data_IF_664775901534
#
_entry.id   IF_664775901534
#
_cell.length_a   1.000
_cell.length_b   1.000
_cell.length_c   1.000
_cell.angle_alpha   90.00
_cell.angle_beta   90.00
_cell.angle_gamma   90.00
#
_symmetry.space_group_name_H-M   'P 1'
#
loop_
_entity.id
_entity.type
_entity.pdbx_description
1 polymer ?
#
# COMPACT_ATOMS: atom_id res chain seq x y z
N UNK A 1 -7.36 -13.34 -25.38
CA UNK A 1 -8.33 -13.38 -24.50
C UNK A 1 -8.27 -13.76 -24.46
N UNK A 2 -8.94 -14.10 -24.55
CA UNK A 2 -9.57 -14.53 -23.97
C UNK A 2 -9.46 -15.08 -24.34
N UNK A 3 -9.99 -15.20 -24.50
CA UNK A 3 -10.48 -16.40 -24.76
C UNK A 3 -11.31 -16.57 -24.34
N UNK A 4 -11.72 -16.84 -24.71
CA UNK A 4 -12.47 -17.48 -24.16
C UNK A 4 -12.34 -17.44 -23.62
N UNK A 5 -12.49 -17.65 -23.67
CA UNK A 5 -13.49 -17.89 -23.09
C UNK A 5 -13.88 -17.91 -22.23
N UNK A 6 -14.56 -18.19 -22.46
CA UNK A 6 -14.79 -17.66 -21.07
C UNK A 6 -14.71 -17.78 -20.17
N UNK A 7 -14.78 -18.67 -20.45
CA UNK A 7 -14.38 -18.31 -19.44
C UNK A 7 -13.25 -17.52 -19.02
N UNK A 8 -13.36 -17.12 -19.63
CA UNK A 8 -12.75 -16.56 -19.16
C UNK A 8 -12.67 -15.74 -18.35
N UNK A 9 -12.56 -15.78 -17.57
CA UNK A 9 -12.85 -15.75 -16.15
C UNK A 9 -12.09 -14.51 -15.85
N UNK A 10 -12.36 -13.33 -15.13
CA UNK A 10 -12.12 -12.10 -14.75
C UNK A 10 -10.77 -12.69 -14.79
N UNK A 11 -9.90 -11.43 -15.29
CA UNK A 11 -8.31 -11.08 -15.31
C UNK A 11 -8.23 -11.21 -13.79
N UNK A 12 -6.46 -11.16 -13.68
CA UNK A 12 -5.64 -11.19 -12.70
C UNK A 12 -6.30 -9.39 -11.86
N UNK A 13 -6.57 -8.75 -10.44
CA UNK A 13 -6.37 -7.35 -10.43
C UNK A 13 -5.18 -6.98 -9.46
N UNK A 14 -4.73 -5.65 -9.75
CA UNK A 14 -3.77 -5.58 -8.54
C UNK A 14 -4.33 -4.33 -8.20
N UNK A 15 -4.51 -3.88 -6.83
CA UNK A 15 -4.78 -3.00 -6.53
C UNK A 15 -3.46 -2.38 -6.27
N UNK A 16 -3.71 -0.60 -6.27
CA UNK A 16 -2.44 0.34 -6.05
C UNK A 16 -2.49 1.20 -5.26
N UNK A 17 -1.88 1.28 -4.44
CA UNK A 17 -2.06 2.46 -3.23
C UNK A 17 -0.77 3.07 -3.27
N UNK A 18 -1.04 4.69 -3.69
CA UNK A 18 -0.10 5.69 -3.54
C UNK A 18 0.64 6.20 -2.00
N UNK A 19 1.74 6.36 -1.69
CA UNK A 19 2.07 6.52 -0.41
C UNK A 19 3.13 7.84 -0.60
N UNK A 20 3.00 8.97 -0.87
CA UNK A 20 3.43 10.37 -1.52
C UNK A 20 3.64 10.99 -0.96
N UNK A 21 3.85 11.70 -0.35
CA UNK A 21 3.97 12.76 0.43
C UNK A 21 5.15 12.81 2.12
N UNK A 22 5.36 13.10 2.91
CA UNK A 22 5.60 13.34 4.27
C UNK A 22 4.64 12.58 4.73
N UNK A 23 5.47 11.80 5.93
CA UNK A 23 4.46 10.82 7.19
C UNK A 23 4.53 11.86 8.34
N UNK A 24 3.54 12.12 8.33
CA UNK A 24 3.27 13.08 10.24
C UNK A 24 1.90 13.42 10.37
N UNK A 25 1.63 13.12 11.34
CA UNK A 25 0.30 13.43 12.37
C UNK A 25 -0.47 14.56 11.86
N UNK A 26 -1.69 14.19 12.13
CA UNK A 26 -2.76 15.61 11.96
C UNK A 26 -2.30 16.34 10.96
N UNK A 27 -1.87 15.89 10.10
CA UNK A 27 -2.13 16.93 9.10
C UNK A 27 -2.80 17.37 8.18
N UNK A 28 -2.72 18.28 7.24
CA UNK A 28 -3.74 18.57 6.12
C UNK A 28 -2.69 18.41 4.72
N UNK A 29 -4.05 18.23 3.64
CA UNK A 29 -2.92 17.74 2.87
C UNK A 29 -2.65 16.76 2.44
N UNK A 30 -1.02 16.97 1.86
CA UNK A 30 -0.57 15.70 1.37
C UNK A 30 0.50 14.70 2.56
N UNK A 31 -0.07 14.88 3.74
CA UNK A 31 0.85 14.24 4.86
C UNK A 31 0.02 12.79 4.91
N UNK A 32 1.00 11.98 5.07
CA UNK A 32 0.86 10.24 5.35
C UNK A 32 0.72 10.25 6.59
N UNK A 33 -0.51 9.62 6.79
CA UNK A 33 0.25 9.17 8.29
C UNK A 33 -1.33 7.53 8.37
N UNK A 34 -1.45 7.07 9.91
CA UNK A 34 -2.14 6.01 9.86
C UNK A 34 -3.93 6.06 9.71
N UNK A 35 -3.91 7.56 10.08
CA UNK A 35 -5.54 7.93 10.17
C UNK A 35 -5.79 7.76 9.01
N UNK A 36 -5.37 7.96 7.80
CA UNK A 36 -5.97 8.80 6.77
C UNK A 36 -5.31 7.32 5.56
N UNK A 37 -4.11 6.72 5.48
CA UNK A 37 -4.02 5.96 4.65
C UNK A 37 -4.43 4.76 5.00
N UNK A 38 -4.70 4.07 6.82
CA UNK A 38 -5.36 2.84 7.21
C UNK A 38 -6.73 2.22 6.12
N UNK A 39 -7.52 3.40 5.71
CA UNK A 39 -9.07 3.09 4.99
C UNK A 39 -8.69 2.72 3.84
N UNK A 40 -7.84 3.49 3.33
CA UNK A 40 -7.13 3.42 1.94
C UNK A 40 -6.62 1.24 1.93
N UNK A 41 -5.60 1.25 2.93
CA UNK A 41 -5.07 0.06 3.18
C UNK A 41 -5.94 -0.85 3.05
N UNK A 42 -7.24 -0.98 4.03
CA UNK A 42 -8.32 -1.48 4.04
C UNK A 42 -9.02 -2.09 2.90
N UNK A 43 -9.44 -0.99 2.05
CA UNK A 43 -9.75 -1.16 0.82
C UNK A 43 -9.43 -1.96 -0.42
N UNK A 44 -8.30 -1.80 -0.21
CA UNK A 44 -7.06 -1.96 -1.15
C UNK A 44 -6.82 -3.69 -0.94
N UNK A 45 -6.75 -4.11 -0.05
CA UNK A 45 -7.24 -5.54 -0.11
C UNK A 45 -8.43 -6.35 -0.15
N UNK A 46 -9.35 -5.43 -0.41
CA UNK A 46 -10.71 -6.68 -0.07
C UNK A 46 -11.17 -6.37 -1.55
N UNK A 47 -11.16 -4.72 -2.14
CA UNK A 47 -12.14 -4.50 -3.27
C UNK A 47 -11.46 -5.06 -4.53
N UNK A 48 -12.51 -5.86 -5.21
CA UNK A 48 -12.17 -6.30 -6.24
C UNK A 48 -11.62 -7.50 -6.35
N UNK A 49 -11.00 -8.22 -5.05
CA UNK A 49 -10.74 -9.82 -4.96
C UNK A 49 -9.31 -9.19 -5.76
N UNK A 50 -8.55 -8.73 -4.81
CA UNK A 50 -6.54 -8.30 -5.71
C UNK A 50 -5.98 -9.46 -5.93
N UNK A 51 -5.09 -10.08 -6.45
CA UNK A 51 -3.78 -11.20 -6.15
C UNK A 51 -2.65 -10.19 -5.91
N UNK A 52 -2.60 -9.08 -6.08
CA UNK A 52 -1.92 -8.38 -5.39
C UNK A 52 -2.03 -6.75 -4.74
N UNK A 53 -0.53 -6.62 -4.06
CA UNK A 53 -1.20 -4.97 -3.96
C UNK A 53 0.13 -4.52 -4.01
N UNK A 54 -0.12 -3.67 -4.98
CA UNK A 54 1.34 -3.02 -5.16
C UNK A 54 1.19 -1.30 -4.52
N UNK A 55 2.28 -0.80 -3.84
CA UNK A 55 2.78 0.39 -3.24
C UNK A 55 3.25 1.05 -3.70
N UNK A 56 2.95 2.06 -4.42
CA UNK A 56 3.79 3.03 -5.11
C UNK A 56 4.56 4.44 -4.31
N UNK A 57 5.54 3.99 -3.83
CA UNK A 57 6.25 4.69 -2.84
C UNK A 57 7.46 6.60 -3.29
N UNK A 58 6.82 7.27 -2.77
CA UNK A 58 7.42 8.34 -2.99
C UNK A 58 7.52 9.31 -1.94
N UNK A 59 8.53 8.82 -1.39
CA UNK A 59 8.63 9.36 0.33
C UNK A 59 9.53 9.89 1.11
N UNK A 60 9.85 11.07 1.40
CA UNK A 60 11.32 11.66 2.14
C UNK A 60 11.04 10.67 3.64
N UNK A 61 10.21 10.21 4.03
CA UNK A 61 9.78 9.72 5.34
C UNK A 61 9.76 10.43 6.33
N UNK A 62 9.47 10.84 7.65
CA UNK A 62 8.77 11.71 8.66
C UNK A 62 8.80 10.85 9.89
N UNK A 63 7.48 11.02 10.83
CA UNK A 63 7.02 10.32 11.88
C UNK A 63 7.50 8.62 11.90
N UNK A 64 8.47 8.77 13.10
CA UNK A 64 8.55 6.94 13.16
C UNK A 64 7.81 6.16 13.78
N UNK A 65 6.61 6.99 14.44
CA UNK A 65 5.55 6.13 14.73
C UNK A 65 4.81 6.09 14.09
N UNK A 66 4.34 6.89 13.03
CA UNK A 66 3.43 6.26 12.20
C UNK A 66 4.04 5.35 10.87
N UNK A 67 4.96 5.94 10.77
CA UNK A 67 5.62 4.93 9.75
C UNK A 67 5.96 3.52 10.13
N UNK A 68 6.05 2.73 11.22
CA UNK A 68 5.83 1.89 12.18
C UNK A 68 4.43 1.04 12.22
N UNK A 69 3.36 2.08 12.69
CA UNK A 69 2.29 1.93 12.71
C UNK A 69 1.51 1.49 11.30
N UNK A 70 1.81 2.20 10.38
CA UNK A 70 1.46 1.96 8.79
C UNK A 70 2.10 0.58 8.53
N UNK A 71 3.62 0.45 8.73
CA UNK A 71 4.12 -0.97 8.25
C UNK A 71 3.45 -2.11 8.74
N UNK A 72 3.48 -1.82 10.15
CA UNK A 72 2.47 -2.91 11.02
C UNK A 72 1.18 -3.37 10.39
N UNK A 73 0.38 -2.20 10.07
CA UNK A 73 -1.00 -2.32 9.05
C UNK A 73 -0.81 -3.17 8.00
N UNK A 74 0.25 -2.84 7.06
CA UNK A 74 0.76 -3.78 6.07
C UNK A 74 0.89 -5.14 5.90
N UNK A 75 1.65 -5.02 6.88
CA UNK A 75 1.97 -6.78 7.19
C UNK A 75 0.86 -7.21 7.74
N UNK A 76 0.15 -6.81 8.78
CA UNK A 76 -0.93 -7.27 9.22
C UNK A 76 -2.10 -7.86 8.34
N UNK A 77 -2.82 -7.05 7.28
CA UNK A 77 -3.43 -7.00 6.17
C UNK A 77 -2.75 -8.04 4.72
N UNK A 78 -1.71 -8.00 5.14
CA UNK A 78 -1.02 -9.15 3.71
C UNK A 78 -1.35 -10.28 4.02
N UNK A 79 -0.89 -10.79 5.51
CA UNK A 79 -0.78 -12.10 5.90
C UNK A 79 -2.81 -12.46 6.83
N UNK A 80 -3.48 -11.48 6.97
CA UNK A 80 -4.86 -11.71 7.00
C UNK A 80 -5.19 -12.10 5.91
N UNK A 81 -5.04 -11.34 4.28
CA UNK A 81 -5.70 -11.36 3.43
C UNK A 81 -5.03 -12.80 2.29
N UNK A 82 -3.87 -12.87 2.91
CA UNK A 82 -2.98 -13.94 2.00
C UNK A 82 -2.41 -13.39 0.40
N UNK A 83 -2.84 -12.62 0.49
CA UNK A 83 -2.04 -11.22 -0.42
C UNK A 83 -0.72 -10.64 -0.37
N UNK A 84 0.01 -11.13 -1.41
CA UNK A 84 1.65 -10.15 -1.45
C UNK A 84 1.52 -8.95 -1.55
N UNK A 85 2.74 -8.10 -1.03
CA UNK A 85 2.48 -6.39 -1.33
C UNK A 85 3.73 -6.50 -1.83
N UNK A 86 4.04 -5.03 -3.00
CA UNK A 86 4.65 -5.47 -3.60
C UNK A 86 4.84 -3.76 -3.57
N UNK A 87 6.45 -3.46 -3.27
CA UNK A 87 6.59 -1.86 -3.41
C UNK A 87 7.32 -1.50 -4.68
N UNK A 88 7.01 -0.34 -4.71
CA UNK A 88 7.50 0.33 -6.30
C UNK A 88 7.95 1.79 -5.40
N UNK A 89 9.51 2.43 -5.68
CA UNK A 89 10.01 3.56 -5.41
C UNK A 89 9.96 4.49 -6.75
N UNK A 90 9.18 5.30 -7.17
CA UNK A 90 9.09 6.19 -7.62
C UNK A 90 10.26 7.06 -7.91
N UNK A 91 10.52 7.61 -7.01
CA UNK A 91 11.24 9.03 -6.39
C UNK A 91 12.87 8.71 -5.13
N UNK A 92 11.66 8.61 -4.46
CA UNK A 92 12.31 8.57 -3.35
C UNK A 92 11.71 7.68 -2.32
N UNK A 93 12.55 6.54 -1.64
CA UNK A 93 11.66 6.20 -0.12
C UNK A 93 12.85 5.85 0.80
N UNK A 94 12.94 6.98 1.93
CA UNK A 94 14.01 7.53 2.89
C UNK A 94 13.66 7.36 4.31
N UNK A 95 14.53 6.99 5.32
CA UNK A 95 13.97 6.98 6.65
C UNK A 95 12.02 6.13 6.70
N UNK A 96 11.35 6.53 6.98
CA UNK A 96 9.59 5.93 7.13
C UNK A 96 9.56 5.57 6.10
N UNK A 97 9.54 6.11 4.60
CA UNK A 97 9.38 5.57 3.38
C UNK A 97 9.94 4.20 3.13
N UNK A 98 11.54 4.45 3.80
CA UNK A 98 12.21 2.95 3.19
C UNK A 98 11.66 2.09 3.94
N UNK A 99 11.52 2.46 5.00
CA UNK A 99 10.21 1.50 6.30
C UNK A 99 9.38 0.75 5.46
N UNK A 100 8.32 1.63 5.41
CA UNK A 100 7.15 0.97 4.89
C UNK A 100 7.35 0.29 3.47
N UNK A 101 8.57 0.35 3.08
CA UNK A 101 8.59 -0.18 1.74
C UNK A 101 9.45 -1.78 1.96
N UNK A 102 10.39 -1.43 2.81
CA UNK A 102 10.38 -2.98 3.66
C UNK A 102 9.31 -3.75 4.07
N UNK A 103 8.25 -3.23 4.44
CA UNK A 103 7.26 -3.94 5.10
C UNK A 103 6.27 -5.11 3.59
N UNK A 104 6.37 -4.95 2.37
CA UNK A 104 6.07 -4.81 1.34
C UNK A 104 6.18 -6.82 1.54
#
# INVERSE_FOLDING_TARGET
MKRWIPFLKSNPTVSIVRVVGVIATGGRGTNINEETLSPLLEKAFVKGNPKAVALLINCPGGSPVQSSLIGSKIKYLSKKHKIPVYAFVEDVAASGGYWIACCA
#
